data_IF_486964622453
#
_entry.id   IF_486964622453
#
_cell.length_a   1.000
_cell.length_b   1.000
_cell.length_c   1.000
_cell.angle_alpha   90.00
_cell.angle_beta   90.00
_cell.angle_gamma   90.00
#
_symmetry.space_group_name_H-M   'P 1'
#
loop_
_entity.id
_entity.type
_entity.pdbx_description
1 polymer ?
#
# COMPACT_ATOMS: atom_id res chain seq x y z
N UNK A 1 -2.04 -21.21 -15.29
CA UNK A 1 -0.90 -20.71 -15.03
C UNK A 1 -0.94 -19.03 -14.37
N UNK A 2 -0.75 -18.40 -13.51
CA UNK A 2 -0.59 -17.27 -13.20
C UNK A 2 0.64 -16.05 -13.90
N UNK A 3 0.30 -14.82 -14.70
CA UNK A 3 1.21 -14.27 -14.81
C UNK A 3 1.43 -13.04 -13.98
N UNK A 4 2.26 -12.27 -13.88
CA UNK A 4 2.47 -10.58 -13.04
C UNK A 4 0.98 -10.11 -13.16
N UNK A 5 0.58 -10.16 -14.39
CA UNK A 5 -0.75 -9.06 -14.71
C UNK A 5 -1.61 -9.51 -13.58
N UNK A 6 -1.82 -10.97 -13.91
CA UNK A 6 -3.17 -11.38 -13.12
C UNK A 6 -2.67 -11.95 -11.97
N UNK A 7 -1.87 -11.89 -11.19
CA UNK A 7 -0.97 -11.68 -10.35
C UNK A 7 -1.64 -10.25 -9.03
N UNK A 8 -1.11 -8.95 -9.61
CA UNK A 8 -1.56 -7.77 -9.78
C UNK A 8 -2.83 -7.55 -9.32
N UNK A 9 -3.35 -8.62 -10.25
CA UNK A 9 -5.12 -7.59 -10.23
C UNK A 9 -5.60 -9.02 -9.57
N UNK A 10 -5.25 -9.87 -9.16
CA UNK A 10 -6.26 -10.78 -7.68
C UNK A 10 -5.21 -10.20 -6.34
N UNK A 11 -4.21 -9.22 -6.53
CA UNK A 11 -4.19 -8.86 -5.26
C UNK A 11 -4.62 -7.01 -5.06
N UNK A 12 -5.00 -7.10 -5.71
CA UNK A 12 -6.26 -5.68 -5.92
C UNK A 12 -7.42 -5.74 -5.14
N UNK A 13 -7.97 -7.37 -5.78
CA UNK A 13 -9.38 -7.47 -5.67
C UNK A 13 -9.22 -7.90 -3.83
N UNK A 14 -7.94 -8.70 -3.39
CA UNK A 14 -8.03 -9.37 -2.03
C UNK A 14 -7.70 -8.20 -1.25
N UNK A 15 -7.15 -7.14 -1.45
CA UNK A 15 -7.07 -6.09 -0.31
C UNK A 15 -8.48 -5.06 -0.26
N UNK A 16 -9.04 -4.93 -1.70
CA UNK A 16 -10.51 -4.66 -1.30
C UNK A 16 -11.65 -4.98 -0.99
N UNK A 17 -11.44 -6.43 -0.93
CA UNK A 17 -12.13 -7.56 -0.21
C UNK A 17 -11.69 -7.79 0.95
N UNK A 18 -10.27 -6.77 1.89
CA UNK A 18 -10.31 -6.84 3.20
C UNK A 18 -9.76 -8.06 3.22
N UNK A 19 -8.91 -8.50 2.47
CA UNK A 19 -8.34 -9.86 2.42
C UNK A 19 -6.82 -10.08 2.12
N UNK A 20 -5.92 -9.63 3.38
CA UNK A 20 -5.16 -9.25 3.76
C UNK A 20 -4.14 -10.64 3.05
N UNK A 21 -3.98 -11.35 3.55
CA UNK A 21 -3.82 -12.95 3.70
C UNK A 21 -3.62 -13.01 1.64
N UNK A 22 -4.56 -12.88 1.01
CA UNK A 22 -4.70 -12.76 -0.13
C UNK A 22 -3.64 -11.69 -1.17
N UNK A 23 -4.04 -10.55 -0.43
CA UNK A 23 -2.81 -9.67 -0.94
C UNK A 23 -1.70 -10.09 -0.93
N UNK A 24 -1.13 -10.51 0.06
CA UNK A 24 0.16 -10.72 0.63
C UNK A 24 1.03 -11.84 -0.38
N UNK A 25 -0.05 -12.76 -0.94
CA UNK A 25 0.91 -13.59 -2.15
C UNK A 25 1.14 -13.16 -3.35
N UNK A 26 1.20 -11.79 -3.05
CA UNK A 26 1.95 -11.43 -4.66
C UNK A 26 2.95 -11.46 -3.60
N UNK A 27 3.41 -11.23 -2.76
CA UNK A 27 5.11 -10.99 -2.09
C UNK A 27 5.50 -11.94 -2.25
N UNK A 28 6.85 -12.21 -2.43
CA UNK A 28 7.94 -13.30 -2.49
C UNK A 28 8.21 -13.05 -0.64
N UNK A 29 8.74 -14.68 -0.40
CA UNK A 29 9.11 -14.73 0.95
C UNK A 29 9.91 -13.21 1.47
N UNK A 30 10.34 -13.48 0.92
CA UNK A 30 12.04 -13.34 0.75
C UNK A 30 12.20 -11.29 -0.23
N UNK A 31 10.99 -11.06 -0.15
CA UNK A 31 10.50 -9.15 -0.98
C UNK A 31 11.16 -8.45 0.46
N UNK A 32 12.04 -7.33 -0.67
CA UNK A 32 12.51 -6.21 0.32
C UNK A 32 11.57 -5.18 -0.24
N UNK A 33 11.48 -4.54 0.94
CA UNK A 33 9.97 -3.38 0.25
C UNK A 33 11.11 -2.05 0.91
N UNK A 34 10.96 -0.95 -0.13
CA UNK A 34 11.72 0.65 -0.20
C UNK A 34 10.66 1.43 0.15
N UNK A 35 10.68 2.66 1.28
CA UNK A 35 9.72 3.76 1.26
C UNK A 35 9.08 3.90 2.42
N UNK A 36 9.06 2.47 3.40
CA UNK A 36 8.07 2.34 4.29
C UNK A 36 9.07 2.82 5.55
N UNK A 37 10.26 2.50 5.57
CA UNK A 37 11.03 2.62 7.19
C UNK A 37 12.67 2.90 5.97
N UNK A 38 13.44 3.52 7.21
CA UNK A 38 14.84 3.76 6.92
C UNK A 38 15.30 2.54 5.80
N UNK A 39 14.88 1.57 6.89
CA UNK A 39 15.80 0.24 6.09
C UNK A 39 14.84 -0.67 5.18
N UNK A 40 14.63 -0.94 4.68
CA UNK A 40 14.13 -2.32 3.76
C UNK A 40 13.21 -3.20 4.69
N UNK A 41 12.19 -3.47 4.61
CA UNK A 41 10.88 -3.94 5.41
C UNK A 41 11.17 -5.33 4.27
N UNK A 42 11.10 -6.42 5.64
CA UNK A 42 10.78 -7.71 4.94
C UNK A 42 8.93 -7.90 4.93
N UNK A 43 8.93 -9.36 4.47
CA UNK A 43 7.71 -9.67 4.39
C UNK A 43 6.46 -9.79 5.75
N UNK A 44 7.46 -9.82 7.00
CA UNK A 44 7.08 -9.62 8.09
C UNK A 44 6.69 -8.51 8.62
N UNK A 45 7.31 -7.74 8.56
CA UNK A 45 7.55 -6.35 8.77
C UNK A 45 6.25 -5.25 8.01
N UNK A 46 6.07 -5.66 7.02
CA UNK A 46 4.89 -5.28 6.44
C UNK A 46 3.85 -5.37 6.14
N UNK A 47 3.55 -6.58 6.95
CA UNK A 47 2.21 -7.32 7.07
C UNK A 47 1.84 -6.82 8.43
N UNK A 48 2.61 -6.07 8.99
CA UNK A 48 2.57 -5.68 10.72
C UNK A 48 1.88 -4.55 10.47
N UNK A 49 2.75 -3.48 9.30
CA UNK A 49 2.26 -2.37 8.83
C UNK A 49 1.15 -1.99 8.51
N UNK A 50 0.41 -3.27 7.26
CA UNK A 50 -0.68 -3.29 6.87
C UNK A 50 -2.11 -3.56 7.66
N UNK A 51 -1.71 -4.43 8.34
CA UNK A 51 -2.86 -5.02 9.78
C UNK A 51 -3.21 -3.15 10.86
N UNK A 52 -2.48 -2.63 10.42
CA UNK A 52 -2.21 -1.02 10.98
C UNK A 52 -3.07 -0.61 10.68
N UNK A 53 -2.89 -0.49 9.04
CA UNK A 53 -3.98 0.42 8.06
C UNK A 53 -4.94 -0.44 8.24
N UNK A 54 -5.71 -1.99 7.97
CA UNK A 54 -6.79 -2.41 8.34
C UNK A 54 -7.18 -1.93 9.51
N UNK A 55 -6.64 -1.71 10.62
CA UNK A 55 -7.29 -1.34 12.07
C UNK A 55 -7.36 0.20 12.20
N UNK A 56 -6.96 0.91 11.76
CA UNK A 56 -6.56 2.52 11.90
C UNK A 56 -7.89 3.05 10.81
N UNK A 57 -8.56 2.23 9.49
CA UNK A 57 -8.96 2.89 8.46
C UNK A 57 -10.32 1.95 8.30
N UNK A 58 -11.20 2.28 8.35
CA UNK A 58 -12.64 1.22 7.83
C UNK A 58 -12.59 1.12 6.27
N UNK A 59 -12.89 0.19 6.12
CA UNK A 59 -13.12 -0.24 4.66
C UNK A 59 -11.86 0.31 3.74
N UNK A 60 -10.44 0.54 4.13
CA UNK A 60 -9.93 0.75 3.07
C UNK A 60 -8.92 0.47 1.72
N UNK A 61 -9.61 1.37 0.84
CA UNK A 61 -10.27 0.40 -0.78
C UNK A 61 -8.83 1.58 -1.39
N UNK A 62 -8.09 0.25 -2.17
CA UNK A 62 -6.99 0.88 -3.24
C UNK A 62 -7.77 0.78 -4.68
N UNK A 63 -7.27 1.75 -5.75
CA UNK A 63 -7.27 1.72 -6.88
C UNK A 63 -5.51 1.76 -7.57
N UNK A 64 -6.06 1.36 -8.35
CA UNK A 64 -4.59 1.37 -9.45
C UNK A 64 -4.94 2.09 -10.23
N UNK A 65 -4.69 3.67 -10.56
CA UNK A 65 -4.96 4.63 -11.38
C UNK A 65 -4.34 4.64 -12.33
N UNK A 66 -2.78 4.28 -12.86
CA UNK A 66 -2.52 4.12 -13.98
C UNK A 66 -1.17 3.17 -13.65
N UNK A 67 -1.25 1.99 -14.42
CA UNK A 67 -0.10 1.09 -14.34
C UNK A 67 0.57 1.12 -15.94
N UNK A 68 1.76 0.99 -15.76
CA UNK A 68 2.99 0.99 -16.57
C UNK A 68 3.76 -0.33 -16.34
N UNK A 69 3.97 -0.93 -17.82
CA UNK A 69 4.99 -2.49 -17.52
C UNK A 69 5.63 -2.19 -18.51
N UNK A 70 7.28 -2.88 -18.07
CA UNK A 70 7.92 -2.79 -19.37
C UNK A 70 8.53 -4.44 -18.60
N UNK A 71 8.54 -5.24 -19.22
CA UNK A 71 9.03 -6.59 -19.02
C UNK A 71 8.21 -6.99 -17.62
N UNK A 72 9.10 -7.44 -16.60
CA UNK A 72 8.71 -7.76 -15.39
C UNK A 72 8.87 -7.10 -14.49
N UNK A 73 8.85 -5.52 -14.88
CA UNK A 73 8.62 -4.49 -14.07
C UNK A 73 7.62 -3.63 -14.47
N UNK A 74 6.92 -3.04 -13.41
CA UNK A 74 5.42 -2.49 -13.18
C UNK A 74 5.55 -0.84 -12.60
N UNK A 75 4.92 0.09 -13.08
CA UNK A 75 4.95 1.55 -12.23
C UNK A 75 3.77 1.65 -11.93
N UNK A 76 2.91 1.65 -10.58
CA UNK A 76 1.76 2.04 -10.84
C UNK A 76 1.54 3.35 -9.66
N UNK A 77 0.85 4.46 -10.34
CA UNK A 77 0.12 5.37 -9.81
C UNK A 77 -1.25 4.71 -9.30
N UNK A 78 -1.14 4.67 -7.60
CA UNK A 78 -2.03 4.21 -6.63
C UNK A 78 -3.04 5.39 -5.86
N UNK A 79 -3.60 4.92 -5.61
CA UNK A 79 -4.63 5.88 -4.47
C UNK A 79 -5.28 5.03 -3.29
N UNK A 80 -4.97 4.74 -2.36
CA UNK A 80 -5.72 4.55 -0.98
C UNK A 80 -6.88 5.36 -0.18
N UNK A 81 -7.86 5.05 -0.51
CA UNK A 81 -8.95 5.95 0.42
C UNK A 81 -9.94 4.94 1.67
N UNK A 82 -10.25 5.52 2.70
CA UNK A 82 -10.71 5.42 3.77
C UNK A 82 -11.19 6.02 4.69
N UNK A 83 -11.68 5.81 6.09
CA UNK A 83 -12.37 6.62 7.10
C UNK A 83 -11.32 6.46 8.34
N UNK A 84 -10.80 7.72 8.79
CA UNK A 84 -9.98 7.04 10.10
C UNK A 84 -10.44 7.49 11.02
N UNK A 85 -10.62 5.79 11.88
CA UNK A 85 -11.17 5.77 12.92
C UNK A 85 -10.66 5.01 14.24
N UNK A 86 -9.61 4.48 13.82
CA UNK A 86 -8.51 3.83 15.30
C UNK A 86 -7.35 4.85 15.35
N UNK A 87 -6.98 4.72 15.90
CA UNK A 87 -4.99 5.65 15.88
C UNK A 87 -4.01 4.93 14.99
N UNK A 88 -3.44 6.00 14.32
CA UNK A 88 -2.76 5.47 12.88
C UNK A 88 -1.22 6.45 13.51
N UNK A 89 -0.10 5.48 13.34
CA UNK A 89 1.05 6.04 13.74
C UNK A 89 1.07 6.82 14.84
N UNK A 90 0.45 6.61 15.88
CA UNK A 90 0.25 7.75 17.49
C UNK A 90 -0.94 8.74 16.67
N UNK A 91 -1.73 9.37 15.82
CA UNK A 91 -2.39 9.96 15.90
C UNK A 91 -3.52 9.44 15.88
N UNK A 92 -4.01 9.81 16.81
CA UNK A 92 -5.55 9.75 17.67
C UNK A 92 -6.60 9.71 16.54
N UNK A 93 -7.79 8.93 16.43
CA UNK A 93 -8.81 8.47 15.55
C UNK A 93 -9.81 10.45 14.92
N UNK A 94 -9.50 10.38 14.30
CA UNK A 94 -10.43 11.87 13.45
C UNK A 94 -11.27 11.81 12.87
N UNK A 95 -11.92 10.48 12.39
CA UNK A 95 -13.55 10.24 11.51
C UNK A 95 -13.21 10.70 10.17
N UNK A 96 -12.36 11.35 10.09
CA UNK A 96 -11.95 12.03 8.33
C UNK A 96 -11.75 10.87 7.41
N UNK A 97 -12.70 11.45 6.13
CA UNK A 97 -12.58 10.37 5.78
C UNK A 97 -10.72 11.41 4.68
N UNK A 98 -9.86 9.77 4.25
CA UNK A 98 -8.79 10.66 3.55
C UNK A 98 -8.34 10.01 2.58
N UNK A 99 -7.49 10.36 1.55
CA UNK A 99 -7.16 9.51 0.28
C UNK A 99 -5.81 9.65 0.66
N UNK A 100 -4.72 8.30 0.51
CA UNK A 100 -3.17 8.97 0.37
C UNK A 100 -2.91 8.16 -1.14
N UNK A 101 -2.58 9.39 -1.64
CA UNK A 101 -1.81 8.98 -3.12
C UNK A 101 -0.33 8.42 -3.04
N UNK A 102 0.01 7.90 -3.81
CA UNK A 102 1.20 7.07 -4.24
C UNK A 102 1.98 6.73 -5.14
N UNK A 103 2.92 6.44 -5.61
CA UNK A 103 3.77 5.53 -6.76
C UNK A 103 4.47 5.15 -6.32
N UNK A 104 4.80 3.54 -7.21
CA UNK A 104 5.33 2.43 -6.42
C UNK A 104 6.16 1.72 -8.01
N UNK A 105 6.99 1.14 -7.67
CA UNK A 105 7.62 -0.07 -8.81
C UNK A 105 8.02 -1.10 -7.82
N UNK A 106 7.18 -2.15 -9.09
CA UNK A 106 7.19 -3.94 -8.98
C UNK A 106 8.17 -4.34 -9.63
N UNK A 107 9.09 -5.08 -8.62
CA UNK A 107 9.37 -5.96 -9.50
C UNK A 107 9.51 -7.49 -9.35
N UNK A 108 9.15 -8.46 -10.52
CA UNK A 108 8.46 -9.31 -10.64
C UNK A 108 9.60 -10.77 -10.64
N UNK A 109 9.60 -11.15 -9.78
CA UNK A 109 10.10 -13.02 -10.53
C UNK A 109 8.99 -13.88 -10.88
N UNK A 110 8.26 -14.31 -11.93
CA UNK A 110 7.28 -15.11 -12.08
C UNK A 110 6.07 -14.24 -12.03
N UNK A 111 5.12 -15.13 -11.22
CA UNK A 111 4.10 -14.42 -10.28
C UNK A 111 3.96 -13.29 -9.12
N UNK A 112 5.24 -13.39 -8.75
CA UNK A 112 5.09 -12.78 -7.30
C UNK A 112 6.78 -11.11 -7.04
N UNK A 113 6.10 -10.67 -6.57
CA UNK A 113 7.24 -9.11 -5.90
C UNK A 113 8.43 -9.48 -5.39
N UNK A 114 9.27 -9.48 -5.97
CA UNK A 114 10.96 -9.88 -4.83
C UNK A 114 11.09 -8.65 -4.35
N UNK A 115 10.64 -7.28 -5.10
CA UNK A 115 11.39 -5.83 -4.98
C UNK A 115 10.46 -4.90 -4.70
N UNK A 116 10.39 -4.14 -4.41
CA UNK A 116 9.20 -2.81 -4.15
C UNK A 116 9.74 -1.26 -3.64
N UNK A 117 9.37 -0.50 -4.35
CA UNK A 117 10.10 0.87 -4.06
C UNK A 117 8.64 1.95 -4.32
N UNK A 118 8.07 2.47 -3.00
CA UNK A 118 6.94 3.01 -2.88
C UNK A 118 7.45 4.58 -2.35
N UNK A 119 6.41 5.12 -2.57
CA UNK A 119 6.74 6.95 -2.29
C UNK A 119 5.26 6.88 -1.57
N UNK A 120 4.38 7.41 -1.05
CA UNK A 120 3.36 8.20 -0.52
C UNK A 120 3.28 8.83 -0.06
N UNK A 121 1.79 9.80 -0.15
CA UNK A 121 1.96 11.53 -0.05
C UNK A 121 1.63 11.63 1.57
N UNK A 122 3.06 10.54 2.39
CA UNK A 122 2.58 10.75 3.99
C UNK A 122 2.13 12.44 4.42
N UNK A 123 2.68 13.34 3.68
CA UNK A 123 2.32 14.16 4.20
C UNK A 123 0.89 15.18 3.61
N UNK A 124 0.55 15.18 2.75
CA UNK A 124 -0.81 15.28 2.80
C UNK A 124 -1.94 14.36 3.58
N UNK A 125 -1.37 13.37 3.84
CA UNK A 125 -2.28 12.43 5.14
C UNK A 125 -2.09 12.76 6.53
N UNK A 126 -0.95 13.66 6.85
CA UNK A 126 -0.67 14.34 8.27
C UNK A 126 -1.54 15.63 8.02
N UNK A 127 -1.52 16.18 7.12
CA UNK A 127 -2.50 17.71 6.70
C UNK A 127 -3.92 17.30 6.81
N UNK A 128 -4.72 16.17 5.98
CA UNK A 128 -5.94 15.53 5.97
C UNK A 128 -6.44 15.05 7.30
N UNK A 129 -5.64 14.66 8.23
CA UNK A 129 -5.80 14.17 9.24
C UNK A 129 -5.82 15.50 10.43
N UNK A 130 -5.31 16.44 10.02
CA UNK A 130 -5.23 17.71 10.74
C UNK A 130 -3.93 17.81 12.14
N UNK A 131 -2.89 16.46 11.91
CA UNK A 131 -1.93 16.59 12.15
C UNK A 131 -0.91 17.28 12.29
N UNK A 132 -0.37 18.01 11.06
CA UNK A 132 0.12 19.22 10.50
C UNK A 132 -0.42 20.06 9.59
N UNK A 133 -0.21 21.62 9.71
CA UNK A 133 -0.93 22.57 8.86
C UNK A 133 -0.10 22.94 7.37
N UNK A 134 -1.42 22.90 6.80
CA UNK A 134 -0.95 22.92 5.18
C UNK A 134 0.49 23.90 4.92
N UNK A 135 1.13 23.17 4.24
CA UNK A 135 2.30 24.12 3.95
C UNK A 135 2.32 25.42 3.29
N UNK A 136 1.30 25.48 2.16
CA UNK A 136 0.47 26.68 1.44
C UNK A 136 -0.54 27.08 1.63
#
# INVERSE_FOLDING_TARGET
MSGPHEALSAALDSWNAGDLDGYLRLYDEGIRLHGYSQEPMGKAQVRGFYEGIFNAFDTPKLSFDEVLWDGDVCAIRFAMTGRHVQEFMGMPATGTAITLPGITILHFRGDRVVERFSQADMLGLLVQVGAVPAPV
#
